data_IF_011191681771
#
_entry.id   IF_011191681771
#
_cell.length_a   1.000
_cell.length_b   1.000
_cell.length_c   1.000
_cell.angle_alpha   90.00
_cell.angle_beta   90.00
_cell.angle_gamma   90.00
#
_symmetry.space_group_name_H-M   'P 1'
#
loop_
_entity.id
_entity.type
_entity.pdbx_description
1 polymer ?
#
# COMPACT_ATOMS: atom_id res chain seq x y z
N UNK A 1 8.11 -9.99 -31.65
CA UNK A 1 8.22 -9.74 -30.61
C UNK A 1 7.82 -8.71 -29.84
N UNK A 2 7.53 -7.27 -30.28
CA UNK A 2 7.63 -6.24 -29.37
C UNK A 2 6.20 -5.61 -28.97
N UNK A 3 5.08 -6.25 -29.59
CA UNK A 3 3.65 -5.94 -29.20
C UNK A 3 3.36 -6.62 -27.72
N UNK A 4 4.00 -7.76 -27.50
CA UNK A 4 3.51 -8.41 -26.15
C UNK A 4 4.70 -7.88 -24.79
N UNK A 5 5.76 -7.26 -25.11
CA UNK A 5 5.84 -6.38 -24.09
C UNK A 5 5.85 -5.19 -23.47
N UNK A 6 5.13 -4.49 -24.98
CA UNK A 6 4.56 -3.37 -24.52
C UNK A 6 3.60 -3.47 -23.99
N UNK A 7 2.40 -4.67 -24.09
CA UNK A 7 1.11 -4.82 -23.50
C UNK A 7 1.63 -5.26 -21.82
N UNK A 8 2.52 -5.95 -21.82
CA UNK A 8 2.91 -6.33 -20.17
C UNK A 8 3.23 -5.16 -19.33
N UNK A 9 4.18 -4.03 -20.23
CA UNK A 9 4.54 -2.59 -19.71
C UNK A 9 3.35 -1.73 -19.10
N UNK A 10 2.71 -1.72 -20.15
CA UNK A 10 1.23 -1.07 -19.60
C UNK A 10 0.90 -1.50 -18.75
N UNK A 11 0.34 -2.79 -18.59
CA UNK A 11 -0.48 -3.77 -17.58
C UNK A 11 0.23 -3.44 -16.25
N UNK A 12 1.75 -3.26 -15.89
CA UNK A 12 2.42 -3.44 -15.20
C UNK A 12 2.46 -2.26 -14.65
N UNK A 13 2.48 -0.83 -15.28
CA UNK A 13 2.60 0.38 -14.82
C UNK A 13 1.12 0.71 -14.36
N UNK A 14 0.10 0.51 -15.20
CA UNK A 14 -1.36 0.45 -14.58
C UNK A 14 -1.48 -0.60 -12.83
N UNK A 15 -1.11 -1.28 -12.72
CA UNK A 15 -1.12 -2.18 -11.62
C UNK A 15 -0.12 -1.25 -10.64
N UNK A 16 0.91 -0.80 -10.59
CA UNK A 16 2.02 0.29 -10.04
C UNK A 16 1.19 1.17 -9.50
N UNK A 17 0.64 1.93 -10.34
CA UNK A 17 -0.19 3.18 -10.68
C UNK A 17 -1.26 3.08 -9.09
N UNK A 18 -1.56 1.96 -9.25
CA UNK A 18 -2.91 1.20 -8.53
C UNK A 18 -2.18 1.52 -6.82
N UNK A 19 -1.19 0.52 -6.90
CA UNK A 19 -0.56 0.57 -5.45
C UNK A 19 -0.11 1.58 -4.99
N UNK A 20 0.36 2.78 -5.74
CA UNK A 20 0.71 3.92 -5.26
C UNK A 20 -0.07 4.54 -4.73
N UNK A 21 -1.37 4.93 -5.59
CA UNK A 21 -2.75 5.53 -5.00
C UNK A 21 -3.19 4.85 -3.71
N UNK A 22 -2.99 3.29 -3.42
CA UNK A 22 -3.76 3.02 -2.29
C UNK A 22 -2.29 3.19 -1.36
N UNK A 23 -1.39 3.68 -1.18
CA UNK A 23 -0.08 3.61 -0.70
C UNK A 23 -0.66 5.33 0.11
N UNK A 24 -0.85 6.12 -1.28
CA UNK A 24 -1.96 7.73 -0.40
C UNK A 24 -2.64 7.58 0.14
N UNK A 25 -4.36 6.96 -0.33
CA UNK A 25 -5.53 7.01 0.57
C UNK A 25 -4.71 6.55 2.06
N UNK A 26 -3.64 5.36 2.40
CA UNK A 26 -3.27 4.96 3.53
C UNK A 26 -2.38 5.93 4.07
N UNK A 27 -1.90 7.02 3.35
CA UNK A 27 -0.89 8.13 4.15
C UNK A 27 -2.01 8.91 4.73
N UNK A 28 -3.25 9.72 3.92
CA UNK A 28 -4.13 10.44 4.15
C UNK A 28 -4.86 10.55 5.06
N UNK A 29 -5.52 8.74 5.58
CA UNK A 29 -5.93 8.68 6.50
C UNK A 29 -5.08 8.72 8.04
N UNK A 30 -3.77 7.99 7.47
CA UNK A 30 -2.84 8.30 8.82
C UNK A 30 -2.19 9.66 9.65
N UNK A 31 -2.56 10.49 8.21
CA UNK A 31 -2.83 12.06 9.25
C UNK A 31 -3.78 12.56 9.28
N UNK A 32 -5.04 12.10 8.88
CA UNK A 32 -6.82 11.94 9.85
C UNK A 32 -6.16 11.35 11.28
N UNK A 33 -5.88 10.84 11.76
CA UNK A 33 -5.58 9.67 12.87
C UNK A 33 -6.30 8.72 12.79
N UNK A 34 -6.86 7.92 11.46
CA UNK A 34 -7.79 7.03 11.37
C UNK A 34 -7.10 5.95 11.06
N UNK A 35 -6.10 5.23 11.84
CA UNK A 35 -5.04 4.39 11.70
C UNK A 35 -5.42 3.01 11.10
N UNK A 36 -6.72 2.23 11.64
CA UNK A 36 -7.22 1.67 10.93
C UNK A 36 -7.59 1.17 9.64
N UNK A 37 -8.28 2.09 8.86
CA UNK A 37 -8.64 2.54 7.52
C UNK A 37 -7.24 2.65 6.85
N UNK A 38 -6.07 3.61 7.74
CA UNK A 38 -4.77 3.10 6.73
C UNK A 38 -4.37 2.21 6.68
N UNK A 39 -4.19 1.16 7.52
CA UNK A 39 -3.78 0.30 8.02
C UNK A 39 -4.43 -0.80 6.59
N UNK A 40 -5.80 -0.89 6.27
CA UNK A 40 -6.70 -1.60 5.19
C UNK A 40 -6.51 -0.99 4.00
N UNK A 41 -6.45 0.34 3.65
CA UNK A 41 -5.78 0.79 2.52
C UNK A 41 -4.16 0.35 2.34
N UNK A 42 -2.95 0.41 3.15
CA UNK A 42 -2.14 -0.75 2.95
C UNK A 42 -2.00 -2.07 2.66
N UNK A 43 -2.93 -2.42 3.84
CA UNK A 43 -3.15 -3.49 3.05
C UNK A 43 -3.58 -4.46 1.70
N UNK A 44 -4.69 -3.50 1.55
CA UNK A 44 -4.47 -3.60 -0.25
C UNK A 44 -3.59 -3.32 -1.37
N UNK A 45 -2.88 -2.26 -0.81
CA UNK A 45 -1.73 -2.51 -1.60
C UNK A 45 -0.69 -3.14 -1.60
N UNK A 46 -0.60 -3.67 -0.42
CA UNK A 46 0.24 -5.38 -0.50
C UNK A 46 -0.21 -6.58 -1.09
N UNK A 47 -1.19 -6.53 -0.91
CA UNK A 47 -2.09 -7.84 -1.73
C UNK A 47 -1.94 -7.32 -3.06
N UNK A 48 -1.90 -6.32 -3.72
CA UNK A 48 -2.01 -5.70 -5.47
C UNK A 48 -0.52 -6.25 -5.63
N UNK A 49 0.64 -5.13 -4.64
CA UNK A 49 2.10 -5.24 -4.78
C UNK A 49 2.71 -6.43 -5.13
N UNK A 50 1.96 -7.62 -4.14
CA UNK A 50 2.53 -8.96 -4.24
C UNK A 50 1.95 -9.61 -5.75
N UNK A 51 0.54 -9.51 -5.89
CA UNK A 51 -0.07 -10.07 -7.09
C UNK A 51 1.01 -10.14 -8.85
N UNK A 52 1.24 -8.62 -8.19
CA UNK A 52 1.91 -7.78 -9.20
C UNK A 52 3.11 -8.00 -9.77
N UNK A 53 4.06 -8.81 -8.27
CA UNK A 53 5.70 -8.64 -8.14
C UNK A 53 6.24 -6.91 -8.03
N UNK A 54 5.29 -6.28 -7.03
CA UNK A 54 6.17 -4.50 -7.76
C UNK A 54 6.30 -4.90 -5.76
N UNK A 55 8.17 -4.89 -5.86
CA UNK A 55 8.63 -5.11 -4.08
C UNK A 55 8.57 -3.99 -3.87
N UNK A 56 9.00 -2.27 -4.78
CA UNK A 56 8.41 -1.40 -4.16
C UNK A 56 7.44 -1.01 -3.39
N UNK A 57 6.39 -1.02 -4.01
CA UNK A 57 5.00 -1.29 -3.35
C UNK A 57 4.83 -2.10 -2.02
N UNK A 58 5.39 -3.09 -2.41
CA UNK A 58 5.24 -3.93 -0.64
C UNK A 58 6.00 -3.17 0.29
N UNK A 59 7.36 -2.87 0.06
CA UNK A 59 8.16 -2.47 1.11
C UNK A 59 7.43 -0.79 1.70
N UNK A 60 6.66 -0.32 0.73
CA UNK A 60 6.17 0.66 1.16
C UNK A 60 4.62 0.98 1.95
N UNK A 61 3.54 -0.41 1.21
CA UNK A 61 2.92 -0.93 2.43
C UNK A 61 2.95 -1.64 3.74
N UNK A 62 3.61 -2.34 4.00
CA UNK A 62 4.53 -3.20 4.98
C UNK A 62 4.83 -1.85 5.78
N UNK A 63 6.02 -0.75 5.34
CA UNK A 63 6.33 -0.21 6.22
C UNK A 63 5.08 1.47 7.10
N UNK A 64 3.84 1.49 6.18
CA UNK A 64 2.74 2.02 6.69
C UNK A 64 1.90 1.18 7.92
N UNK A 65 1.81 -0.25 7.26
CA UNK A 65 1.16 -1.28 8.15
C UNK A 65 1.50 -0.77 9.49
N UNK A 66 2.82 -1.36 9.86
CA UNK A 66 3.87 -0.85 10.58
C UNK A 66 3.80 -0.25 11.58
N UNK A 67 3.72 0.96 11.00
CA UNK A 67 4.31 2.32 11.47
C UNK A 67 2.13 3.03 12.06
N UNK A 68 1.47 2.05 11.79
CA UNK A 68 -0.36 2.70 12.16
C UNK A 68 -0.44 1.33 13.50
N UNK A 69 0.17 -0.05 13.00
CA UNK A 69 0.26 -0.89 14.61
C UNK A 69 0.67 -0.43 15.44
N UNK A 70 2.15 0.25 15.23
CA UNK A 70 2.53 0.52 16.84
C UNK A 70 1.68 1.99 17.29
N UNK A 71 1.08 2.53 16.73
CA UNK A 71 0.68 3.64 17.23
C UNK A 71 -0.80 3.20 17.95
N UNK A 72 -2.07 2.68 17.19
CA UNK A 72 -2.83 1.07 17.96
C UNK A 72 -2.42 0.91 19.14
N UNK A 73 -1.37 0.10 19.05
CA UNK A 73 -1.02 -0.41 19.98
C UNK A 73 -0.20 0.39 21.38
N UNK A 74 0.23 1.71 21.14
CA UNK A 74 0.06 2.96 21.89
C UNK A 74 -1.07 3.13 22.91
N UNK A 75 -2.24 3.47 21.74
CA UNK A 75 -3.18 4.14 22.24
C UNK A 75 -4.16 3.30 23.35
N UNK A 76 -4.40 2.11 23.09
CA UNK A 76 -4.66 0.83 23.52
C UNK A 76 -3.51 0.67 24.71
N UNK A 77 -2.51 1.22 25.02
CA UNK A 77 -2.11 0.70 26.52
C UNK A 77 -1.97 2.29 27.27
N UNK A 78 -2.33 3.25 27.13
CA UNK A 78 -2.46 4.88 27.79
C UNK A 78 -4.39 4.93 27.99
N UNK A 79 -5.20 3.88 27.81
CA UNK A 79 -6.72 4.06 28.61
C UNK A 79 -6.95 2.95 29.86
#
# INVERSE_FOLDING_TARGET
MGYLEQALNITRNYASGRVQTLISLGQFYNQQDEYDKAIDYYQQALAWARQNGDRIGETKALKGIRRNLSRTEKDLRSN
#
